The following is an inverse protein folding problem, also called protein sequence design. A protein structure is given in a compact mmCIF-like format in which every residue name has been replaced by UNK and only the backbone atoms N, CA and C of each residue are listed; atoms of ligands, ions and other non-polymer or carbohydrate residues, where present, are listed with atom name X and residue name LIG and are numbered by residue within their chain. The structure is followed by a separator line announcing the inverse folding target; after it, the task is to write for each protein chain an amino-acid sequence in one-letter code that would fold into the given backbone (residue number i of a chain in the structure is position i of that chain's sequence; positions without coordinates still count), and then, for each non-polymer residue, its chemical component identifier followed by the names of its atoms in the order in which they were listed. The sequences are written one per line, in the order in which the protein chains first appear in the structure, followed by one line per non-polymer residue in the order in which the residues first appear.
data_IF_264236313966
#
_entry.id   IF_264236313966
#
_cell.length_a   1.000
_cell.length_b   1.000
_cell.length_c   1.000
_cell.angle_alpha   90.00
_cell.angle_beta   90.00
_cell.angle_gamma   90.00
#
_symmetry.space_group_name_H-M   'P 1'
#
loop_
_entity.id
_entity.type
_entity.pdbx_description
1 polymer ?
#
# COMPACT_ATOMS: atom_id res chain seq x y z
N UNK A 1 -8.30 -19.17 27.00
CA UNK A 1 -7.78 -18.98 26.65
C UNK A 1 -8.12 -18.09 25.62
N UNK A 2 -7.81 -17.52 25.69
CA UNK A 2 -8.64 -17.67 24.79
C UNK A 2 -8.00 -17.42 23.74
N UNK A 3 -8.37 -18.41 23.14
CA UNK A 3 -7.48 -18.73 22.34
C UNK A 3 -7.98 -17.87 20.92
N UNK A 4 -8.98 -17.78 21.16
CA UNK A 4 -9.87 -17.42 20.06
C UNK A 4 -9.24 -16.11 19.64
N UNK A 5 -8.03 -15.86 20.50
CA UNK A 5 -7.06 -14.40 20.52
C UNK A 5 -6.44 -14.34 19.39
N UNK A 6 -6.07 -15.79 19.43
CA UNK A 6 -4.55 -15.99 18.07
C UNK A 6 -5.03 -14.45 17.31
N UNK A 7 -5.46 -14.58 16.56
CA UNK A 7 -5.92 -13.65 15.51
C UNK A 7 -5.98 -12.27 15.93
N UNK A 8 -6.46 -12.12 17.08
CA UNK A 8 -6.76 -10.87 17.52
C UNK A 8 -5.39 -10.27 18.23
N UNK A 9 -4.53 -11.19 18.58
CA UNK A 9 -3.14 -11.01 19.34
C UNK A 9 -2.53 -9.67 17.89
N UNK A 10 -2.66 -10.48 16.43
CA UNK A 10 -1.72 -10.22 15.95
C UNK A 10 -2.19 -8.80 15.24
N UNK A 11 -3.48 -8.34 15.89
CA UNK A 11 -3.83 -7.12 14.95
C UNK A 11 -4.22 -6.11 15.95
N UNK A 12 -4.21 -4.83 15.49
CA UNK A 12 -3.78 -3.72 15.81
C UNK A 12 -5.56 -3.99 17.05
N UNK A 13 -5.60 -3.11 17.83
CA UNK A 13 -6.90 -2.33 18.52
C UNK A 13 -7.63 -1.93 17.53
N UNK A 14 -9.18 -2.59 17.61
CA UNK A 14 -9.81 -2.17 16.62
C UNK A 14 -10.17 -2.82 15.46
N UNK A 15 -9.13 -3.81 15.16
CA UNK A 15 -8.81 -5.27 14.12
C UNK A 15 -8.45 -3.81 12.93
N UNK A 16 -7.66 -3.01 13.79
CA UNK A 16 -7.12 -2.11 12.85
C UNK A 16 -5.99 -2.78 12.04
N UNK A 17 -5.69 -3.16 10.88
CA UNK A 17 -4.47 -3.31 9.74
C UNK A 17 -3.81 -2.09 9.19
N UNK A 18 -2.26 -2.39 9.18
CA UNK A 18 -1.90 -1.12 8.62
C UNK A 18 -1.65 -0.89 7.45
N UNK A 19 -1.53 0.09 6.78
CA UNK A 19 -2.14 0.43 5.43
C UNK A 19 -0.57 -0.64 4.06
N UNK A 20 0.43 -0.87 5.19
CA UNK A 20 1.76 -0.96 4.22
C UNK A 20 1.72 -2.81 4.22
N UNK A 21 0.90 -3.22 5.13
CA UNK A 21 0.89 -4.50 5.27
C UNK A 21 -0.16 -5.04 4.41
N UNK A 22 -1.51 -4.20 4.31
CA UNK A 22 -2.46 -4.70 3.19
C UNK A 22 -1.69 -4.57 2.22
N UNK A 23 -1.06 -3.25 2.04
CA UNK A 23 -0.36 -3.44 0.46
C UNK A 23 0.50 -4.92 0.24
N UNK A 24 1.30 -5.11 1.21
CA UNK A 24 2.23 -6.49 1.21
C UNK A 24 1.13 -7.65 0.23
N UNK A 25 -0.22 -7.63 1.19
CA UNK A 25 -0.82 -8.79 0.87
C UNK A 25 -1.45 -8.48 -0.24
N UNK A 26 -1.46 -7.05 -1.13
CA UNK A 26 -2.32 -6.79 -1.98
C UNK A 26 -1.14 -7.50 -3.24
N UNK A 27 0.18 -7.35 -3.16
CA UNK A 27 1.45 -7.31 -4.04
C UNK A 27 1.16 -9.18 -3.86
N UNK A 28 1.61 -9.68 -3.01
CA UNK A 28 1.17 -11.22 -3.13
C UNK A 28 0.12 -11.57 -3.67
N UNK A 29 -0.92 -10.82 -3.80
CA UNK A 29 -2.57 -11.58 -4.64
C UNK A 29 -1.90 -11.52 -5.80
N UNK A 30 -1.82 -10.16 -6.38
CA UNK A 30 -1.18 -9.69 -7.71
C UNK A 30 -0.71 -10.67 -8.20
N UNK A 31 0.89 -11.23 -7.22
CA UNK A 31 1.49 -12.25 -8.08
C UNK A 31 0.95 -13.66 -8.15
N UNK A 32 -0.26 -13.97 -7.60
CA UNK A 32 -1.02 -14.97 -7.48
C UNK A 32 -2.07 -15.12 -8.69
N UNK A 33 -2.22 -14.07 -9.47
CA UNK A 33 -3.41 -13.40 -10.22
C UNK A 33 -4.75 -13.18 -9.62
N UNK A 34 -4.43 -12.88 -8.47
CA UNK A 34 -6.05 -12.55 -7.55
C UNK A 34 -6.04 -10.65 -7.78
N UNK A 35 -5.47 -9.70 -8.41
CA UNK A 35 -5.49 -8.56 -8.14
C UNK A 35 -7.08 -8.18 -8.36
N UNK A 36 -7.75 -8.70 -9.21
CA UNK A 36 -9.16 -8.55 -9.75
C UNK A 36 -9.92 -8.22 -8.21
N UNK A 37 -9.73 -8.98 -7.08
CA UNK A 37 -10.23 -9.50 -6.17
C UNK A 37 -10.31 -8.43 -5.06
N UNK A 38 -9.29 -7.16 -5.27
CA UNK A 38 -9.18 -6.31 -4.51
C UNK A 38 -9.31 -4.85 -5.13
N UNK A 39 -9.31 -4.66 -6.99
CA UNK A 39 -9.30 -3.80 -7.58
C UNK A 39 -10.40 -3.90 -9.15
N UNK A 40 -11.00 -4.95 -8.79
CA UNK A 40 -11.66 -5.77 -10.40
C UNK A 40 -10.71 -5.07 -11.57
N UNK A 41 -10.57 -4.11 -11.95
CA UNK A 41 -9.61 -4.09 -13.39
C UNK A 41 -8.21 -3.72 -12.40
N UNK A 42 -7.47 -4.07 -13.84
CA UNK A 42 -5.77 -3.58 -12.93
C UNK A 42 -5.75 -1.78 -13.45
N UNK A 43 -6.05 -1.04 -12.48
CA UNK A 43 -6.39 0.34 -12.98
C UNK A 43 -5.22 1.43 -11.48
N UNK A 44 -4.22 1.87 -12.01
CA UNK A 44 -3.46 2.42 -11.15
C UNK A 44 -4.36 3.55 -9.98
N UNK A 45 -5.03 4.03 -10.79
CA UNK A 45 -5.89 4.90 -10.00
C UNK A 45 -6.93 4.32 -9.36
N UNK A 46 -7.57 3.44 -9.18
CA UNK A 46 -8.08 2.45 -8.56
C UNK A 46 -7.22 2.17 -7.49
N UNK A 47 -5.72 1.72 -7.46
CA UNK A 47 -4.82 1.75 -6.18
C UNK A 47 -4.99 2.93 -5.51
N UNK A 48 -4.54 4.12 -6.11
CA UNK A 48 -4.31 5.10 -6.06
C UNK A 48 -5.94 5.47 -4.86
N UNK A 49 -6.83 5.77 -5.16
CA UNK A 49 -8.07 5.99 -4.55
C UNK A 49 -8.23 4.96 -3.56
N UNK A 50 -7.72 4.04 -3.24
CA UNK A 50 -7.95 3.01 -2.30
C UNK A 50 -6.97 3.37 -1.03
N UNK A 51 -5.37 3.98 -1.52
CA UNK A 51 -4.79 4.28 -0.92
C UNK A 51 -5.29 5.32 -0.59
N UNK A 52 -5.93 6.09 -0.76
CA UNK A 52 -5.75 7.44 -0.68
C UNK A 52 -7.17 7.56 0.58
N UNK A 53 -8.25 6.59 0.11
CA UNK A 53 -9.97 6.55 0.75
C UNK A 53 -8.85 6.20 2.34
N UNK A 54 -8.16 4.73 2.26
CA UNK A 54 -7.74 3.80 3.48
C UNK A 54 -7.05 5.48 4.51
N UNK A 55 -6.07 5.86 3.86
CA UNK A 55 -5.51 6.73 5.00
C UNK A 55 -6.39 7.63 5.47
N UNK A 56 -7.42 8.18 4.43
CA UNK A 56 -7.89 9.47 5.01
C UNK A 56 -9.00 8.72 5.88
N UNK A 57 -9.57 7.16 5.80
CA UNK A 57 -10.20 6.79 6.58
C UNK A 57 -9.82 6.89 8.48
N UNK A 58 -8.54 6.12 7.93
CA UNK A 58 -7.66 5.90 9.82
C UNK A 58 -7.46 7.52 10.19
N UNK A 59 -7.42 8.38 9.47
CA UNK A 59 -7.12 9.86 9.68
C UNK A 59 -8.88 10.17 10.52
N UNK A 60 -9.18 9.95 9.99
CA UNK A 60 -11.00 10.73 10.68
C UNK A 60 -11.77 9.78 11.73
N UNK A 61 -10.67 8.88 12.29
CA UNK A 61 -10.82 7.88 13.64
C UNK A 61 -9.96 8.11 14.28
N UNK A 62 -9.14 9.33 13.88
CA UNK A 62 -8.01 9.67 14.90
C UNK A 62 -7.02 8.18 15.20
N UNK A 63 -6.44 7.85 14.28
CA UNK A 63 -5.64 6.73 14.19
C UNK A 63 -4.61 7.04 13.00
N UNK A 64 -3.56 7.02 13.63
CA UNK A 64 -2.18 7.86 13.01
C UNK A 64 -1.39 6.23 12.92
N UNK A 65 -0.64 6.35 11.20
CA UNK A 65 -0.29 5.29 10.70
C UNK A 65 1.23 5.75 10.26
N UNK A 66 2.30 6.11 11.30
CA UNK A 66 3.65 6.44 10.84
C UNK A 66 4.45 5.71 10.04
N UNK A 67 3.89 4.32 9.79
CA UNK A 67 4.65 3.42 9.05
C UNK A 67 4.35 3.75 7.29
N UNK A 68 3.45 4.31 7.31
CA UNK A 68 2.78 4.85 5.86
C UNK A 68 3.69 6.15 5.54
N UNK A 69 3.35 6.85 6.77
CA UNK A 69 4.22 8.43 6.72
C UNK A 69 5.22 8.44 6.41
N UNK A 70 6.40 7.33 6.70
CA UNK A 70 7.62 7.38 6.53
C UNK A 70 7.82 6.69 5.23
N UNK A 71 6.87 5.84 4.89
CA UNK A 71 7.03 5.04 3.82
C UNK A 71 7.01 6.08 2.37
N UNK A 72 6.16 7.29 2.30
CA UNK A 72 6.01 8.28 1.76
C UNK A 72 7.55 9.29 1.68
N UNK A 73 7.71 9.68 3.06
CA UNK A 73 9.03 10.23 2.59
C UNK A 73 10.02 9.54 2.25
N UNK A 74 10.26 8.28 2.36
CA UNK A 74 11.08 7.76 1.43
C UNK A 74 11.45 7.58 0.07
N UNK A 75 9.82 7.29 -0.16
CA UNK A 75 9.79 7.36 -1.33
C UNK A 75 9.95 8.74 -1.84
N UNK A 76 9.60 10.26 -1.55
CA UNK A 76 10.20 11.25 -1.97
C UNK A 76 11.72 11.65 -1.32
N UNK A 77 12.10 11.67 -0.80
CA UNK A 77 13.93 11.94 -0.19
C UNK A 77 14.75 10.81 -0.76
N UNK A 78 14.55 9.86 -0.99
CA UNK A 78 15.19 8.84 -1.37
C UNK A 78 15.03 8.67 -2.34
N UNK A 79 13.86 7.83 -2.99
CA UNK A 79 13.88 7.04 -4.11
C UNK A 79 13.39 8.52 -5.26
N UNK A 80 12.95 9.93 -4.70
CA UNK A 80 12.58 10.61 -5.71
C UNK A 80 11.30 10.06 -6.80
N UNK A 81 10.69 9.61 -6.30
CA UNK A 81 9.50 8.52 -6.83
C UNK A 81 8.01 9.26 -6.06
N UNK A 82 8.34 10.20 -5.43
CA UNK A 82 6.92 10.74 -5.26
C UNK A 82 6.44 12.44 -6.40
N UNK A 83 6.37 12.71 -7.02
CA UNK A 83 6.26 13.93 -7.58
C UNK A 83 4.89 14.51 -6.62
N UNK A 84 4.91 16.12 -7.28
CA UNK A 84 3.94 16.91 -6.79
C UNK A 84 2.57 16.15 -7.62
N UNK A 85 3.02 15.51 -8.77
CA UNK A 85 1.81 15.42 -9.63
C UNK A 85 0.81 14.40 -8.90
N UNK A 86 1.73 13.32 -8.18
CA UNK A 86 1.33 12.46 -7.67
C UNK A 86 1.89 11.25 -8.10
N UNK A 87 1.90 10.11 -7.37
CA UNK A 87 3.16 8.87 -8.08
C UNK A 87 2.22 8.10 -8.88
N UNK A 88 0.93 8.07 -8.98
CA UNK A 88 0.29 7.03 -10.15
C UNK A 88 0.70 7.79 -11.00
N UNK A 89 0.47 9.24 -11.48
CA UNK A 89 0.56 8.96 -12.98
C UNK A 89 1.44 9.43 -13.36
N UNK A 90 2.64 9.18 -12.52
CA UNK A 90 4.35 9.77 -12.93
C UNK A 90 4.59 7.50 -13.36
N UNK A 91 4.21 7.13 -12.80
CA UNK A 91 4.22 5.35 -12.61
C UNK A 91 3.66 4.69 -14.13
N UNK A 92 2.31 5.88 -13.91
CA UNK A 92 2.05 4.91 -15.60
C UNK A 92 2.38 5.65 -16.66
N UNK A 93 2.91 6.62 -16.56
CA UNK A 93 3.66 7.30 -17.69
C UNK A 93 4.86 6.76 -17.83
N UNK A 94 5.46 6.22 -16.95
CA UNK A 94 6.89 5.74 -16.67
C UNK A 94 6.91 4.35 -17.44
N UNK A 95 5.90 3.83 -17.59
CA UNK A 95 5.25 2.19 -17.35
C UNK A 95 4.63 2.19 -19.05
N UNK A 96 4.37 3.23 -19.64
CA UNK A 96 4.01 3.13 -21.25
C UNK A 96 2.76 3.66 -21.07
N UNK A 97 1.96 3.79 -20.14
CA UNK A 97 0.25 3.27 -20.20
C UNK A 97 0.02 2.32 -19.21
N UNK A 98 1.03 1.24 -19.01
CA UNK A 98 0.46 -0.23 -18.79
C UNK A 98 0.33 0.03 -17.04
N UNK A 99 -1.11 -0.01 -16.71
CA UNK A 99 -1.60 -0.31 -15.33
C UNK A 99 -1.40 -1.29 -14.22
N UNK A 100 -1.04 -2.44 -14.98
CA UNK A 100 -0.38 -3.12 -14.14
C UNK A 100 0.76 -3.74 -13.76
N UNK A 101 1.93 -2.76 -14.60
CA UNK A 101 3.13 -2.77 -14.36
C UNK A 101 3.35 -1.04 -13.67
N UNK A 102 2.39 -0.25 -13.62
CA UNK A 102 2.35 1.06 -12.41
C UNK A 102 2.15 0.34 -10.75
N UNK A 103 1.44 -0.46 -11.11
CA UNK A 103 0.51 -0.73 -10.09
C UNK A 103 1.99 -1.64 -9.59
N UNK A 104 3.10 -2.87 -10.20
CA UNK A 104 3.63 -3.31 -9.82
C UNK A 104 4.63 -2.68 -9.19
N UNK A 105 5.08 -1.74 -9.69
CA UNK A 105 6.23 -0.54 -9.49
C UNK A 105 6.07 -0.17 -8.35
N UNK A 106 5.14 -0.03 -7.74
CA UNK A 106 4.34 1.07 -6.62
C UNK A 106 4.59 -0.26 -5.34
N UNK A 107 3.83 -1.35 -5.40
CA UNK A 107 4.03 -2.32 -4.37
C UNK A 107 5.52 -2.82 -4.42
N UNK A 108 6.34 -2.83 -5.14
CA UNK A 108 7.79 -3.12 -5.41
C UNK A 108 8.04 -2.09 -4.31
N UNK A 109 8.23 -1.33 -4.24
CA UNK A 109 8.78 -0.23 -3.77
C UNK A 109 8.15 -0.33 -2.11
N UNK A 110 6.68 -0.69 -1.92
CA UNK A 110 6.29 -1.06 -0.52
C UNK A 110 7.29 -2.02 -0.29
N UNK A 111 7.06 -3.07 -0.75
CA UNK A 111 8.29 -4.03 -0.57
C UNK A 111 9.63 -3.86 -0.70
N UNK A 112 10.13 -2.86 -1.14
CA UNK A 112 11.38 -2.52 -0.75
C UNK A 112 11.32 -1.88 0.20
N UNK A 113 10.86 -1.28 1.28
CA UNK A 113 10.68 -0.05 1.96
C UNK A 113 10.54 -1.10 3.09
N UNK A 114 9.50 -1.95 2.83
CA UNK A 114 9.08 -2.99 4.49
C UNK A 114 10.43 -3.65 4.51
N UNK A 115 11.21 -4.43 3.40
CA UNK A 115 12.44 -4.98 3.45
C UNK A 115 13.61 -4.49 4.57
N UNK A 116 13.29 -3.21 3.92
CA UNK A 116 14.66 -2.18 4.94
C UNK A 116 14.26 -1.69 6.16
N UNK A 117 13.09 -2.33 7.11
CA UNK A 117 12.71 -2.06 7.88
C UNK A 117 12.82 -3.20 9.19
N UNK A 118 12.59 -4.43 8.56
CA UNK A 118 12.71 -5.31 9.19
C UNK A 118 14.46 -6.25 9.51
N UNK A 119 15.61 -5.12 9.00
CA UNK A 119 16.76 -5.18 9.30
C UNK A 119 17.62 -4.39 10.43
#
# INVERSE_FOLDING_TARGET
MSPGSAPEENAPPGGRVPLLDYLLRLRRDMEAGRLGMHLGEPDVNRLLGFVTGYHACQASHGLEDTEYGRFREWLRDVKHEFPPEGWAAKYLRDCGGNHEQAIRKYLDFVAEFAALRTK
#
